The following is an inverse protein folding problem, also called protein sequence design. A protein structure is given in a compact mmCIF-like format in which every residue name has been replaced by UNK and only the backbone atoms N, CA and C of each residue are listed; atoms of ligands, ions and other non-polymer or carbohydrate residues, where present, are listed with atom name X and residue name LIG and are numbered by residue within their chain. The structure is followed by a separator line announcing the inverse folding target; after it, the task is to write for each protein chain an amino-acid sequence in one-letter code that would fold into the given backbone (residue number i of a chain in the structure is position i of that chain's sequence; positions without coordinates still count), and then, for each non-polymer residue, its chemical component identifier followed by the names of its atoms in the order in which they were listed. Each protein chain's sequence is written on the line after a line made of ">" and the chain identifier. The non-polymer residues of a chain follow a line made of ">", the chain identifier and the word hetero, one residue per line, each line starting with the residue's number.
data_IF_295946445219
#
_entry.id   IF_295946445219
#
_cell.length_a   1.000
_cell.length_b   1.000
_cell.length_c   1.000
_cell.angle_alpha   90.00
_cell.angle_beta   90.00
_cell.angle_gamma   90.00
#
_symmetry.space_group_name_H-M   'P 1'
#
loop_
_entity.id
_entity.type
_entity.pdbx_description
1 polymer ?
#
# COMPACT_ATOMS: atom_id res chain seq x y z
N UNK A 1 4.29 2.66 17.46
CA UNK A 1 4.44 3.33 16.45
C UNK A 1 3.82 4.81 17.23
N UNK A 2 5.09 5.68 17.36
CA UNK A 2 4.33 7.02 17.94
C UNK A 2 4.32 8.11 16.23
N UNK A 3 3.09 8.48 15.98
CA UNK A 3 2.72 9.34 15.36
C UNK A 3 2.04 10.54 15.59
N UNK A 4 2.26 11.70 15.11
CA UNK A 4 1.96 12.82 15.91
C UNK A 4 1.05 14.00 14.60
N UNK A 5 0.30 14.62 14.43
CA UNK A 5 -0.10 15.74 13.29
C UNK A 5 0.09 17.42 14.68
N UNK A 6 0.92 17.18 15.89
CA UNK A 6 1.31 18.58 16.19
C UNK A 6 2.96 19.09 15.41
N UNK A 7 2.34 20.33 14.87
CA UNK A 7 3.30 20.43 14.19
C UNK A 7 4.78 21.16 14.67
N UNK A 8 4.24 21.63 16.43
CA UNK A 8 5.29 22.03 17.73
C UNK A 8 6.47 20.67 17.81
N UNK A 9 6.34 19.39 17.08
CA UNK A 9 6.62 18.39 16.90
C UNK A 9 7.98 18.17 15.77
N UNK A 10 7.75 19.12 14.64
CA UNK A 10 8.38 19.11 13.42
C UNK A 10 9.36 19.91 13.95
N UNK A 11 10.82 19.35 12.94
CA UNK A 11 11.97 20.01 13.01
C UNK A 11 11.87 20.65 11.42
N UNK A 12 12.71 21.88 10.91
CA UNK A 12 12.78 22.57 9.76
C UNK A 12 13.15 21.06 8.80
N UNK A 13 13.56 19.94 8.56
CA UNK A 13 13.79 18.81 7.88
C UNK A 13 12.52 18.90 7.68
N UNK A 14 11.46 17.65 8.72
CA UNK A 14 10.14 17.77 8.88
C UNK A 14 8.74 18.75 7.81
N UNK A 15 9.35 19.84 8.23
CA UNK A 15 8.48 21.00 7.58
C UNK A 15 9.05 21.06 6.35
N UNK A 16 10.03 20.75 5.49
CA UNK A 16 10.50 20.62 4.18
C UNK A 16 9.97 19.65 3.37
N UNK A 17 10.01 18.33 4.17
CA UNK A 17 9.64 17.31 3.70
C UNK A 17 7.86 17.05 3.43
N UNK A 18 7.36 17.94 4.46
CA UNK A 18 5.72 18.37 4.80
C UNK A 18 5.15 19.18 3.36
N UNK A 19 5.92 19.75 2.75
CA UNK A 19 5.99 21.13 2.13
C UNK A 19 5.59 20.48 0.74
N UNK A 20 6.89 19.65 0.52
CA UNK A 20 7.03 18.81 -0.34
C UNK A 20 5.45 17.96 -0.83
N UNK A 21 5.01 17.01 0.28
CA UNK A 21 4.11 16.18 0.01
C UNK A 21 3.03 16.94 -0.32
N UNK A 22 2.76 18.33 0.81
CA UNK A 22 1.33 19.20 0.28
C UNK A 22 1.15 19.56 -0.87
N UNK A 23 2.88 19.78 -1.87
CA UNK A 23 2.67 20.10 -3.30
C UNK A 23 2.17 19.51 -4.14
N UNK A 24 1.82 18.06 -4.01
CA UNK A 24 1.18 16.88 -4.75
C UNK A 24 -0.25 16.47 -4.00
N UNK A 25 -0.50 17.17 -2.96
CA UNK A 25 -2.23 16.63 -2.66
C UNK A 25 -2.68 16.71 -3.36
N UNK A 26 -2.90 17.77 -4.90
CA UNK A 26 -3.84 17.15 -5.56
C UNK A 26 -3.69 16.19 -6.57
N UNK A 27 -2.83 15.36 -6.80
CA UNK A 27 -2.47 14.35 -7.87
C UNK A 27 -2.84 13.25 -6.93
N UNK A 28 -3.17 12.86 -5.52
CA UNK A 28 -3.63 12.02 -4.90
C UNK A 28 -4.88 11.16 -4.89
N UNK A 29 -5.56 10.42 -5.22
CA UNK A 29 -6.93 10.08 -5.38
C UNK A 29 -7.15 10.10 -4.11
N UNK A 30 -7.91 10.60 -2.86
CA UNK A 30 -8.52 10.50 -1.86
C UNK A 30 -10.19 10.99 -1.84
N UNK A 31 -11.08 10.29 -1.04
CA UNK A 31 -12.31 10.94 -1.34
C UNK A 31 -12.88 11.30 0.11
N UNK A 32 -11.54 11.55 0.83
CA UNK A 32 -11.36 12.11 2.54
C UNK A 32 -10.63 13.41 3.14
N UNK A 33 -10.38 13.62 4.48
CA UNK A 33 -9.32 14.89 4.83
C UNK A 33 -8.39 14.02 4.73
N UNK A 34 -7.37 15.13 4.49
CA UNK A 34 -6.27 14.59 4.22
C UNK A 34 -5.34 15.09 5.58
N UNK A 35 -4.58 14.10 5.86
CA UNK A 35 -4.07 15.07 7.24
C UNK A 35 -2.06 14.90 6.93
N UNK A 36 -1.15 16.31 7.20
CA UNK A 36 0.26 15.33 7.31
C UNK A 36 0.53 14.69 8.79
N UNK A 37 1.02 13.99 8.84
CA UNK A 37 1.53 13.38 9.90
C UNK A 37 3.16 13.03 10.00
N UNK A 38 3.95 13.04 11.77
CA UNK A 38 5.00 12.69 11.31
C UNK A 38 5.65 11.15 12.29
N UNK A 39 6.04 10.14 11.84
CA UNK A 39 6.81 9.51 12.55
C UNK A 39 8.06 9.95 13.55
N UNK A 40 8.05 10.08 14.57
CA UNK A 40 9.06 10.57 15.45
C UNK A 40 10.14 10.02 15.57
N UNK A 41 9.86 8.25 15.72
CA UNK A 41 10.59 7.42 15.20
C UNK A 41 11.76 6.92 14.23
N UNK A 42 11.00 7.19 13.26
CA UNK A 42 11.93 7.04 11.83
C UNK A 42 12.49 8.33 11.10
N UNK A 43 12.00 9.48 11.84
CA UNK A 43 12.21 10.81 10.86
C UNK A 43 10.90 11.04 9.39
N UNK A 44 10.20 10.22 9.07
CA UNK A 44 9.49 10.30 8.26
C UNK A 44 7.82 10.90 8.45
N UNK A 45 8.08 11.69 7.11
CA UNK A 45 6.57 12.63 7.06
C UNK A 45 5.54 12.03 6.21
N UNK A 46 4.49 11.94 6.29
CA UNK A 46 3.23 11.14 5.17
C UNK A 46 2.31 11.62 5.26
N UNK A 47 1.33 11.88 3.88
CA UNK A 47 -0.24 12.16 4.18
C UNK A 47 -0.72 11.31 4.63
N UNK A 48 -1.51 11.14 5.70
CA UNK A 48 -2.73 9.85 5.41
C UNK A 48 -4.39 10.84 5.69
N UNK A 49 -4.96 9.58 4.87
CA UNK A 49 -6.49 10.01 5.58
C UNK A 49 -7.45 8.91 6.04
N UNK A 50 -8.54 9.75 6.18
CA UNK A 50 -9.58 8.93 7.05
C UNK A 50 -9.57 7.69 7.75
N UNK A 51 -9.11 6.75 5.94
CA UNK A 51 -9.10 5.23 5.55
C UNK A 51 -7.94 4.74 5.90
N UNK A 52 -7.18 5.80 6.38
CA UNK A 52 -5.70 5.06 6.92
C UNK A 52 -4.73 4.94 5.56
N UNK A 53 -5.27 5.19 4.18
CA UNK A 53 -4.37 5.60 3.08
C UNK A 53 -3.24 6.43 3.40
N UNK A 54 -2.36 5.50 2.95
CA UNK A 54 -1.09 6.60 3.24
C UNK A 54 -0.09 6.90 1.99
N UNK A 55 0.18 8.33 2.24
CA UNK A 55 1.07 8.68 0.60
C UNK A 55 2.73 9.19 1.43
N UNK A 56 3.41 8.72 0.43
CA UNK A 56 4.91 9.55 0.76
C UNK A 56 5.39 8.97 -0.40
N UNK A 57 6.60 10.77 -0.26
CA UNK A 57 7.44 10.37 -2.07
C UNK A 57 8.41 9.17 -1.94
N UNK A 58 8.20 8.95 -3.33
CA UNK A 58 9.11 8.10 -3.91
C UNK A 58 9.97 8.61 -5.06
N UNK A 59 11.18 8.87 -4.77
CA UNK A 59 12.27 10.04 -5.72
C UNK A 59 11.44 11.39 -5.83
N UNK A 60 10.78 11.41 -7.06
CA UNK A 60 10.04 12.74 -7.51
C UNK A 60 8.44 12.71 -7.34
N UNK A 61 7.98 11.94 -7.04
CA UNK A 61 6.46 11.66 -7.17
C UNK A 61 5.86 11.51 -5.94
N UNK A 62 5.07 11.71 -5.70
CA UNK A 62 3.91 11.09 -4.35
C UNK A 62 3.29 9.74 -4.99
N UNK A 63 3.20 8.68 -3.89
CA UNK A 63 3.17 7.65 -4.36
C UNK A 63 1.93 6.97 -2.82
N UNK A 64 1.31 6.15 -3.01
CA UNK A 64 0.76 5.12 -1.85
C UNK A 64 1.54 4.26 -0.84
N UNK A 65 1.47 4.34 -0.28
CA UNK A 65 2.73 3.69 0.10
C UNK A 65 1.36 2.23 0.89
N UNK A 66 1.41 1.13 0.87
CA UNK A 66 1.17 -0.26 0.74
C UNK A 66 1.20 -0.62 2.34
N UNK A 67 0.39 -1.68 2.78
CA UNK A 67 0.40 -2.06 4.02
C UNK A 67 -0.35 -3.70 3.63
N UNK A 68 0.13 -4.70 3.21
CA UNK A 68 -0.55 -6.25 2.96
C UNK A 68 -1.06 -6.95 4.49
N UNK A 69 -2.66 -6.71 4.67
CA UNK A 69 -3.18 -6.93 6.06
C UNK A 69 -3.04 -8.35 6.39
N UNK A 70 -2.50 -9.07 5.42
CA UNK A 70 -2.34 -10.74 5.79
C UNK A 70 -0.71 -11.00 6.27
N UNK A 71 0.17 -10.46 5.86
CA UNK A 71 1.66 -10.88 6.15
C UNK A 71 2.12 -9.68 6.76
N UNK A 72 1.86 -8.29 6.53
CA UNK A 72 2.47 -7.36 7.11
C UNK A 72 3.27 -6.93 6.01
N UNK A 73 4.13 -7.40 5.10
CA UNK A 73 4.79 -6.50 4.02
C UNK A 73 4.57 -5.56 3.66
N UNK A 74 5.36 -4.32 3.26
CA UNK A 74 4.90 -2.74 3.63
C UNK A 74 5.89 -2.44 2.62
N UNK A 75 5.34 -1.15 1.49
CA UNK A 75 6.14 -0.81 0.64
C UNK A 75 5.37 -0.02 -0.47
N UNK A 76 6.11 0.45 -1.55
CA UNK A 76 5.36 0.98 -2.95
C UNK A 76 4.46 -0.10 -3.36
N UNK A 77 4.34 0.28 -4.96
CA UNK A 77 4.03 -0.42 -5.78
C UNK A 77 4.74 -1.59 -6.55
N UNK A 78 5.73 -1.27 -7.02
CA UNK A 78 6.95 -2.08 -7.24
C UNK A 78 7.77 -3.07 -6.61
N UNK A 79 7.35 -2.65 -5.27
CA UNK A 79 7.88 -3.51 -3.63
C UNK A 79 6.69 -4.08 -3.26
N UNK A 80 5.80 -4.22 -3.39
CA UNK A 80 4.38 -5.11 -2.99
C UNK A 80 4.38 -6.34 -3.55
N UNK A 81 5.50 -6.86 -4.75
CA UNK A 81 5.36 -8.29 -4.87
C UNK A 81 6.30 -9.49 -3.89
N UNK A 82 4.91 -10.30 -3.57
CA UNK A 82 5.80 -10.86 -2.03
C UNK A 82 5.06 -12.05 -2.12
N UNK A 83 5.81 -13.37 -1.51
CA UNK A 83 4.99 -14.29 -0.98
C UNK A 83 3.86 -14.19 0.36
N UNK A 84 3.20 -15.13 -0.18
CA UNK A 84 1.88 -15.15 0.81
C UNK A 84 1.42 -16.16 1.37
N UNK A 85 0.01 -16.20 1.84
CA UNK A 85 -0.95 -17.28 1.70
C UNK A 85 -1.98 -16.42 0.94
N UNK A 86 -3.17 -17.15 0.72
CA UNK A 86 -3.86 -17.17 -0.48
C UNK A 86 -4.64 -15.24 -0.17
N UNK A 87 -4.70 -15.06 1.11
CA UNK A 87 -5.36 -12.88 1.56
C UNK A 87 -4.09 -12.48 1.07
N UNK A 88 -2.76 -12.25 1.24
CA UNK A 88 -2.06 -11.52 0.86
C UNK A 88 -1.81 -11.70 -0.85
N UNK A 89 -2.48 -12.62 -1.74
CA UNK A 89 -2.65 -13.13 -3.04
C UNK A 89 -3.54 -12.18 -3.11
N UNK A 90 -4.90 -11.99 -3.11
CA UNK A 90 -5.80 -11.37 -3.36
C UNK A 90 -5.56 -9.78 -3.28
N UNK A 91 -4.91 -9.31 -2.13
CA UNK A 91 -4.53 -7.95 -1.59
C UNK A 91 -3.66 -7.76 -3.10
N UNK A 92 -2.53 -8.02 -3.52
CA UNK A 92 -2.11 -8.23 -4.39
C UNK A 92 -2.27 -7.80 -5.57
N UNK A 93 -3.48 -8.55 -5.81
CA UNK A 93 -4.35 -8.08 -6.98
C UNK A 93 -5.40 -7.60 -6.85
N UNK A 94 -5.74 -6.47 -5.73
CA UNK A 94 -6.66 -5.49 -5.35
C UNK A 94 -5.39 -4.61 -5.75
N UNK A 95 -4.63 -3.86 -5.53
CA UNK A 95 -3.53 -2.92 -6.02
C UNK A 95 -3.20 -2.96 -6.95
N UNK A 96 -3.17 -3.98 -7.64
CA UNK A 96 -3.01 -4.34 -9.55
C UNK A 96 -1.39 -5.04 -9.99
N UNK A 97 -0.87 -5.34 -8.76
CA UNK A 97 0.30 -6.21 -8.81
C UNK A 97 0.09 -7.55 -9.64
N UNK A 98 -0.97 -8.86 -9.07
CA UNK A 98 -0.98 -9.58 -9.77
C UNK A 98 -2.70 -9.65 -10.60
N UNK A 99 -2.54 -10.05 -11.75
CA UNK A 99 -3.62 -10.29 -12.57
C UNK A 99 -4.49 -11.36 -12.58
N UNK A 100 -6.27 -11.20 -12.50
CA UNK A 100 -6.93 -12.41 -12.65
C UNK A 100 -6.80 -13.47 -13.67
N UNK A 101 -6.85 -14.68 -13.57
CA UNK A 101 -6.59 -15.62 -14.90
C UNK A 101 -7.82 -16.68 -15.12
N UNK A 102 -8.53 -16.10 -16.11
CA UNK A 102 -10.32 -16.80 -16.30
C UNK A 102 -9.74 -18.50 -16.96
N UNK A 103 -8.57 -19.19 -17.06
CA UNK A 103 -8.35 -20.25 -17.73
C UNK A 103 -8.32 -21.53 -16.55
N UNK A 104 -8.31 -21.30 -14.98
CA UNK A 104 -8.51 -22.10 -14.69
C UNK A 104 -9.71 -22.85 -13.44
N UNK A 105 -10.72 -22.30 -13.76
CA UNK A 105 -11.75 -21.88 -13.22
C UNK A 105 -12.15 -23.25 -12.21
N UNK A 106 -11.91 -24.22 -12.57
CA UNK A 106 -12.49 -25.81 -12.21
C UNK A 106 -11.41 -26.63 -11.65
N UNK A 107 -10.25 -27.13 -11.21
CA UNK A 107 -8.95 -28.04 -10.78
C UNK A 107 -8.17 -27.58 -10.05
N UNK A 108 -8.02 -25.94 -9.31
CA UNK A 108 -6.97 -25.96 -8.16
C UNK A 108 -6.93 -24.95 -7.29
N UNK A 109 -6.81 -25.41 -6.00
CA UNK A 109 -6.90 -24.84 -4.93
C UNK A 109 -6.11 -23.58 -4.80
N UNK A 110 -6.85 -22.34 -4.25
CA UNK A 110 -6.04 -21.14 -4.18
C UNK A 110 -5.02 -21.62 -3.78
N UNK A 111 -4.15 -21.67 -3.19
CA UNK A 111 -2.95 -22.26 -2.48
C UNK A 111 -1.78 -22.67 -3.38
N UNK A 112 -1.90 -23.01 -4.20
CA UNK A 112 -0.96 -24.13 -5.22
C UNK A 112 -0.39 -23.43 -6.36
N UNK A 113 -0.86 -21.95 -6.61
CA UNK A 113 -0.31 -20.88 -7.83
C UNK A 113 -0.45 -21.71 -9.44
N UNK A 114 -0.86 -21.08 -10.19
CA UNK A 114 -0.98 -21.35 -11.81
C UNK A 114 0.73 -21.61 -11.74
N UNK A 115 0.41 -23.20 -12.74
CA UNK A 115 1.97 -23.49 -12.22
C UNK A 115 2.65 -23.06 -13.76
N UNK A 116 1.48 -22.74 -15.24
CA UNK A 116 1.95 -22.44 -16.54
C UNK A 116 2.23 -20.98 -16.45
N UNK A 117 1.46 -20.22 -15.34
CA UNK A 117 1.02 -18.52 -15.81
C UNK A 117 1.78 -17.71 -14.13
N UNK A 118 2.08 -18.73 -12.97
CA UNK A 118 2.73 -17.87 -12.09
C UNK A 118 2.03 -16.73 -11.55
N UNK A 119 0.65 -16.85 -11.59
CA UNK A 119 -0.45 -16.20 -11.47
C UNK A 119 -0.99 -16.78 -10.65
N UNK A 120 -2.29 -15.97 -9.48
CA UNK A 120 -3.45 -16.77 -8.38
C UNK A 120 -4.39 -17.26 -9.47
N UNK A 121 -4.85 -18.44 -9.34
CA UNK A 121 -5.98 -19.16 -9.57
C UNK A 121 -7.11 -18.18 -8.92
N UNK A 122 -8.41 -18.36 -9.27
CA UNK A 122 -9.65 -17.43 -9.18
C UNK A 122 -10.15 -18.16 -7.69
N UNK A 123 -10.23 -17.57 -6.42
CA UNK A 123 -11.19 -18.25 -5.63
C UNK A 123 -12.64 -19.09 -5.77
N UNK A 124 -12.28 -20.21 -5.49
CA UNK A 124 -13.80 -20.52 -5.09
C UNK A 124 -14.36 -20.76 -3.68
N UNK A 125 -14.84 -20.19 -3.59
CA UNK A 125 -16.37 -20.88 -2.15
C UNK A 125 -16.48 -22.27 -2.28
N UNK A 126 -15.91 -23.30 -1.60
CA UNK A 126 -16.52 -24.64 -1.25
C UNK A 126 -17.84 -24.80 -0.72
N UNK A 127 -19.10 -25.12 -1.29
CA UNK A 127 -19.96 -25.10 -0.07
C UNK A 127 -20.16 -26.05 0.88
#
# INVERSE_FOLDING_TARGET
>A
MTVTSNWNDFGHREIADAKELLSHIKSIESYGKVEVQFNTMSGCVFLVDEDYKVWMMNGEAIEEWHNCPECGHEGFLEDMEHDGNYGCFEFQKAIGIVEECDIHYEEYLPSDGCPDCKKLPTLKKVN
#
